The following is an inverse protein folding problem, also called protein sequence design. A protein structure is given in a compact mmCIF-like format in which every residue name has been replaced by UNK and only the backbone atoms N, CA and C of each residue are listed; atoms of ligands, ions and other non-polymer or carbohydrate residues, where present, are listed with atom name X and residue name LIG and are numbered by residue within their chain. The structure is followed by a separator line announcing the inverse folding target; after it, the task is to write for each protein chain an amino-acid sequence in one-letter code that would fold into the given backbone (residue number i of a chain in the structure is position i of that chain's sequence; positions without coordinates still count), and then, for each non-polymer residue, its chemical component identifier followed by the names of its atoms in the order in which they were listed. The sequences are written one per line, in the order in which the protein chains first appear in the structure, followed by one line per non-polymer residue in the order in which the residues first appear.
data_IF_274897639692
#
_entry.id   IF_274897639692
#
_cell.length_a   1.000
_cell.length_b   1.000
_cell.length_c   1.000
_cell.angle_alpha   90.00
_cell.angle_beta   90.00
_cell.angle_gamma   90.00
#
_symmetry.space_group_name_H-M   'P 1'
#
loop_
_entity.id
_entity.type
_entity.pdbx_description
1 polymer ?
#
# COMPACT_ATOMS: atom_id res chain seq x y z
N UNK A 1 11.79 31.29 37.27
CA UNK A 1 12.01 30.99 36.16
C UNK A 1 11.10 29.90 35.86
N UNK A 2 10.16 30.07 35.49
CA UNK A 2 8.71 28.81 34.81
C UNK A 2 9.78 28.12 33.51
N UNK A 3 10.09 26.55 33.94
CA UNK A 3 10.81 25.84 32.40
C UNK A 3 9.27 25.65 31.71
N UNK A 4 8.98 26.72 30.93
CA UNK A 4 8.12 26.17 29.99
C UNK A 4 8.52 24.71 29.44
N UNK A 5 8.06 23.08 30.13
CA UNK A 5 7.79 21.86 29.64
C UNK A 5 7.78 22.14 27.31
N UNK A 6 8.56 22.52 26.95
CA UNK A 6 8.56 21.99 25.67
C UNK A 6 8.05 20.41 25.39
N UNK A 7 6.88 20.18 25.20
CA UNK A 7 6.40 18.85 25.22
C UNK A 7 6.68 18.59 23.71
N UNK A 8 7.48 18.22 23.09
CA UNK A 8 7.85 18.23 21.79
C UNK A 8 7.61 16.81 21.39
N UNK A 9 6.55 16.92 19.91
CA UNK A 9 6.05 15.80 19.54
C UNK A 9 7.66 14.47 19.81
N UNK A 10 7.12 13.04 19.94
CA UNK A 10 7.93 12.31 19.46
C UNK A 10 8.54 12.29 17.79
N UNK A 11 9.98 11.95 17.48
CA UNK A 11 9.86 11.94 15.69
C UNK A 11 8.50 11.08 15.38
N UNK A 12 8.29 11.02 14.18
CA UNK A 12 7.13 10.49 13.70
C UNK A 12 7.61 10.18 12.20
N UNK A 13 7.88 8.26 12.12
CA UNK A 13 8.41 8.34 10.98
C UNK A 13 6.94 7.56 9.97
N UNK A 14 6.65 7.97 8.99
CA UNK A 14 6.12 8.59 7.80
C UNK A 14 6.59 6.72 6.78
N UNK A 15 5.87 5.69 6.79
CA UNK A 15 5.73 4.61 6.00
C UNK A 15 5.32 4.50 4.49
N UNK A 16 5.80 5.77 3.63
CA UNK A 16 4.53 5.81 2.31
C UNK A 16 3.84 4.09 1.28
N UNK A 17 2.56 4.34 1.32
CA UNK A 17 2.36 3.66 0.61
C UNK A 17 2.84 2.90 -0.65
N UNK A 18 2.33 2.40 -1.50
CA UNK A 18 2.70 1.68 -2.97
C UNK A 18 2.49 3.39 -4.04
N UNK A 19 4.10 2.98 -4.32
CA UNK A 19 4.74 3.84 -5.38
C UNK A 19 5.00 5.45 -5.00
N UNK A 20 4.88 5.23 -3.91
CA UNK A 20 4.86 6.86 -2.87
C UNK A 20 6.66 7.11 -2.68
N UNK A 21 7.28 6.00 -3.12
CA UNK A 21 8.78 6.45 -2.84
C UNK A 21 9.69 6.41 -4.26
N UNK A 22 10.72 7.03 -4.21
CA UNK A 22 11.22 6.81 -5.31
C UNK A 22 12.72 6.11 -5.61
N UNK A 23 12.74 5.68 -6.55
CA UNK A 23 13.74 4.37 -7.19
C UNK A 23 14.40 4.85 -8.22
N UNK A 24 15.77 4.61 -8.37
CA UNK A 24 16.70 5.26 -9.51
C UNK A 24 17.37 3.73 -10.08
N UNK A 25 17.77 3.63 -11.32
CA UNK A 25 18.63 2.80 -11.75
C UNK A 25 20.07 3.45 -12.00
N UNK A 26 21.03 2.92 -11.32
CA UNK A 26 22.18 2.95 -11.47
C UNK A 26 23.03 2.75 -12.05
N UNK A 27 24.21 2.82 -12.86
CA UNK A 27 25.56 2.19 -13.26
C UNK A 27 26.55 1.30 -12.02
N UNK A 28 27.57 0.49 -12.32
CA UNK A 28 28.17 0.07 -11.68
C UNK A 28 29.09 1.17 -10.98
N UNK A 29 29.46 2.13 -11.31
CA UNK A 29 29.91 3.21 -10.44
C UNK A 29 28.75 4.32 -9.11
N UNK A 30 27.21 3.45 -9.11
CA UNK A 30 26.49 4.52 -8.67
C UNK A 30 25.74 5.71 -9.50
N UNK A 31 26.79 5.92 -10.85
CA UNK A 31 25.95 6.92 -11.37
C UNK A 31 24.29 6.58 -11.64
N UNK A 32 23.50 8.00 -11.83
CA UNK A 32 22.14 7.27 -12.31
C UNK A 32 21.77 7.47 -13.99
N UNK A 33 21.46 6.27 -13.91
CA UNK A 33 21.08 6.16 -15.09
C UNK A 33 19.59 6.62 -15.85
N UNK A 34 18.41 6.67 -14.94
CA UNK A 34 17.14 6.73 -15.16
C UNK A 34 16.09 6.24 -14.11
N UNK A 35 14.91 6.74 -13.64
CA UNK A 35 14.08 6.15 -12.78
C UNK A 35 13.61 5.25 -13.14
N UNK A 36 13.13 4.01 -11.79
CA UNK A 36 12.85 2.91 -12.08
C UNK A 36 11.42 3.31 -11.27
N UNK A 37 11.22 4.17 -10.51
CA UNK A 37 9.71 4.29 -9.92
C UNK A 37 9.79 6.15 -9.72
N UNK A 38 8.94 6.94 -9.48
CA UNK A 38 7.66 6.75 -10.74
C UNK A 38 8.18 6.36 -11.94
N UNK A 39 7.57 5.44 -12.46
CA UNK A 39 7.75 4.98 -13.88
C UNK A 39 7.19 5.42 -14.98
N UNK A 40 7.99 5.78 -15.65
CA UNK A 40 7.78 6.84 -17.12
C UNK A 40 8.01 5.56 -18.58
N UNK A 41 6.50 4.81 -18.78
CA UNK A 41 6.66 4.14 -19.56
C UNK A 41 6.43 4.57 -21.27
N UNK A 42 7.78 3.58 -22.24
CA UNK A 42 7.59 4.12 -23.52
C UNK A 42 6.66 3.75 -24.27
N UNK A 43 5.42 4.41 -24.01
CA UNK A 43 4.20 3.80 -24.67
C UNK A 43 3.79 3.96 -25.77
N UNK A 44 5.34 4.99 -26.84
CA UNK A 44 5.49 5.44 -28.34
C UNK A 44 6.22 3.99 -28.84
N UNK A 45 6.95 3.44 -27.99
CA UNK A 45 7.83 2.45 -28.72
C UNK A 45 6.74 1.16 -28.51
N UNK A 46 6.26 0.73 -27.22
CA UNK A 46 4.98 -0.11 -27.51
C UNK A 46 4.06 -0.38 -27.99
N UNK A 47 3.41 0.81 -28.54
CA UNK A 47 2.89 1.13 -29.60
C UNK A 47 3.21 0.16 -30.75
N UNK A 48 4.16 1.30 -31.09
CA UNK A 48 5.16 1.09 -32.59
C UNK A 48 5.56 -0.98 -32.60
N UNK A 49 5.32 -1.51 -31.47
CA UNK A 49 5.69 -3.18 -31.59
C UNK A 49 5.13 -3.52 -32.19
N UNK A 50 3.23 -2.84 -31.27
CA UNK A 50 2.28 -4.04 -31.61
C UNK A 50 1.43 -4.08 -32.81
N UNK A 51 1.88 -2.14 -33.29
CA UNK A 51 1.06 -1.83 -34.58
C UNK A 51 0.51 -3.19 -35.71
N UNK A 52 1.84 -3.83 -36.20
CA UNK A 52 1.78 -4.88 -37.30
C UNK A 52 1.04 -5.50 -37.44
N UNK A 53 0.90 -6.63 -35.98
CA UNK A 53 -0.07 -7.37 -35.29
C UNK A 53 -1.64 -6.75 -35.46
N UNK A 54 -1.39 -5.37 -34.50
CA UNK A 54 -2.56 -5.12 -34.69
C UNK A 54 -3.56 -4.71 -35.82
N UNK A 55 -2.86 -4.54 -36.87
CA UNK A 55 -3.29 -4.20 -38.02
C UNK A 55 -4.13 -4.63 -38.61
N UNK A 56 -3.33 -6.13 -39.01
CA UNK A 56 -3.39 -8.02 -39.24
C UNK A 56 -4.76 -8.20 -38.57
N UNK A 57 -4.49 -7.81 -37.42
CA UNK A 57 -6.04 -7.98 -36.10
C UNK A 57 -7.29 -7.61 -36.35
N UNK A 58 -7.04 -6.47 -36.77
CA UNK A 58 -8.27 -5.55 -37.13
C UNK A 58 -8.65 -6.19 -38.87
N UNK A 59 -8.13 -5.94 -39.50
CA UNK A 59 -8.47 -6.66 -41.16
C UNK A 59 -9.08 -7.92 -40.57
N UNK A 60 -8.01 -9.25 -40.37
CA UNK A 60 -8.75 -10.46 -40.23
C UNK A 60 -9.82 -10.43 -38.85
N UNK A 61 -10.29 -9.60 -38.23
CA UNK A 61 -11.12 -9.76 -36.70
C UNK A 61 -10.70 -11.26 -36.16
N UNK A 62 -9.19 -11.42 -35.61
CA UNK A 62 -8.99 -12.26 -35.24
C UNK A 62 -7.38 -12.08 -34.61
N UNK A 63 -6.98 -12.58 -33.43
CA UNK A 63 -5.89 -12.60 -32.93
C UNK A 63 -4.52 -12.10 -33.92
N UNK A 64 -4.25 -13.12 -34.86
CA UNK A 64 -2.84 -13.10 -35.66
C UNK A 64 -1.78 -12.80 -34.99
N UNK A 65 -1.58 -13.05 -33.54
CA UNK A 65 -0.30 -12.93 -32.96
C UNK A 65 -0.15 -11.35 -32.09
N UNK A 66 -1.30 -10.86 -32.34
CA UNK A 66 -1.48 -9.69 -31.30
C UNK A 66 -1.88 -9.46 -30.05
N UNK A 67 -1.91 -10.63 -29.26
CA UNK A 67 -1.66 -11.01 -28.15
C UNK A 67 -0.01 -11.40 -27.58
N UNK A 68 0.64 -12.33 -28.12
CA UNK A 68 1.85 -12.63 -28.35
C UNK A 68 3.30 -11.48 -28.45
N UNK A 69 2.37 -10.49 -29.27
CA UNK A 69 3.70 -9.28 -29.20
C UNK A 69 3.38 -8.21 -28.44
N UNK A 70 1.80 -8.28 -27.93
CA UNK A 70 1.75 -7.26 -26.51
C UNK A 70 2.42 -8.10 -25.61
N UNK A 71 2.32 -8.86 -25.13
CA UNK A 71 2.93 -9.68 -23.80
C UNK A 71 4.28 -9.49 -24.03
N UNK A 72 4.84 -9.42 -25.19
CA UNK A 72 6.39 -9.61 -25.70
C UNK A 72 7.47 -7.90 -24.84
N UNK A 73 6.23 -7.15 -25.83
CA UNK A 73 6.79 -5.63 -25.48
C UNK A 73 6.54 -4.94 -24.25
N UNK A 74 4.87 -5.64 -23.11
CA UNK A 74 5.11 -5.34 -22.16
C UNK A 74 5.79 -5.90 -21.14
N UNK A 75 6.46 -6.95 -21.66
CA UNK A 75 7.41 -7.83 -20.15
C UNK A 75 8.56 -7.07 -20.72
N UNK A 76 9.11 -6.90 -21.95
CA UNK A 76 10.62 -6.14 -22.24
C UNK A 76 10.29 -4.37 -21.20
N UNK A 77 9.06 -3.85 -21.80
CA UNK A 77 9.35 -2.67 -21.08
C UNK A 77 9.10 -2.76 -19.54
N UNK A 78 8.57 -3.44 -18.79
CA UNK A 78 8.50 -3.34 -17.32
C UNK A 78 10.08 -4.55 -16.86
N UNK A 79 10.66 -5.07 -17.81
CA UNK A 79 12.03 -6.20 -17.15
C UNK A 79 12.57 -5.63 -16.22
N UNK A 80 12.98 -3.93 -16.48
CA UNK A 80 13.52 -3.36 -15.21
C UNK A 80 13.15 -2.91 -13.87
N UNK A 81 11.90 -2.56 -13.86
CA UNK A 81 11.08 -3.54 -12.56
C UNK A 81 11.04 -4.46 -11.73
N UNK A 82 11.42 -5.65 -12.53
CA UNK A 82 11.50 -7.20 -12.06
C UNK A 82 12.77 -7.30 -11.21
N UNK A 83 12.46 -8.57 -10.73
CA UNK A 83 12.88 -9.12 -10.12
C UNK A 83 13.44 -10.58 -10.66
N UNK A 84 14.55 -11.33 -10.13
CA UNK A 84 14.85 -12.37 -10.51
C UNK A 84 14.04 -13.46 -8.89
N UNK A 85 13.53 -14.72 -9.76
CA UNK A 85 12.95 -15.82 -8.65
C UNK A 85 13.23 -15.87 -6.91
N UNK A 86 14.68 -15.27 -6.71
CA UNK A 86 14.98 -15.37 -5.34
C UNK A 86 14.84 -13.97 -5.13
N UNK A 87 14.43 -13.19 -5.69
CA UNK A 87 13.84 -11.55 -5.25
C UNK A 87 14.48 -10.53 -5.19
N UNK A 88 15.91 -10.71 -6.05
CA UNK A 88 16.99 -9.99 -6.47
C UNK A 88 16.08 -9.18 -7.20
N UNK A 89 16.82 -8.45 -7.64
CA UNK A 89 16.28 -6.92 -8.48
C UNK A 89 17.31 -6.92 -9.91
N UNK A 90 16.88 -7.24 -10.57
CA UNK A 90 17.30 -7.19 -12.36
C UNK A 90 18.58 -6.47 -12.77
N UNK A 91 18.16 -5.10 -12.44
CA UNK A 91 18.89 -3.70 -12.89
C UNK A 91 19.02 -3.33 -11.10
N UNK A 92 20.49 -2.54 -11.17
CA UNK A 92 21.15 -2.06 -9.85
C UNK A 92 19.95 -0.80 -9.43
N UNK A 93 19.27 -1.20 -8.49
CA UNK A 93 18.37 -0.05 -8.11
C UNK A 93 18.81 0.41 -6.83
N UNK A 94 18.31 1.99 -6.71
CA UNK A 94 18.78 2.63 -5.27
C UNK A 94 17.45 3.61 -5.12
N UNK A 95 17.10 3.25 -3.80
CA UNK A 95 16.18 4.14 -2.89
C UNK A 95 16.35 5.34 -2.57
N UNK A 96 16.03 6.71 -3.03
CA UNK A 96 16.02 7.85 -2.85
C UNK A 96 15.74 8.03 -1.83
N UNK A 97 16.50 8.06 -0.48
CA UNK A 97 16.14 8.03 0.85
C UNK A 97 16.99 9.59 1.65
N UNK A 98 15.67 9.96 2.85
CA UNK A 98 15.83 11.26 3.33
C UNK A 98 16.31 10.79 4.65
N UNK A 99 17.46 10.67 4.99
CA UNK A 99 17.76 10.86 6.66
C UNK A 99 18.06 11.69 7.26
N UNK A 100 17.21 12.63 6.94
CA UNK A 100 16.68 13.74 7.71
C UNK A 100 15.41 14.03 7.87
N UNK A 101 14.86 14.91 9.40
CA UNK A 101 13.38 15.47 9.20
C UNK A 101 13.20 16.20 8.13
N UNK A 102 11.61 16.21 7.74
CA UNK A 102 11.72 16.78 6.36
C UNK A 102 11.53 18.39 6.54
N UNK A 103 11.67 18.92 7.57
CA UNK A 103 12.02 20.51 7.52
C UNK A 103 13.50 20.70 7.39
N UNK A 104 13.81 20.34 7.42
CA UNK A 104 16.01 19.76 6.70
C UNK A 104 15.90 19.61 5.28
N UNK A 105 15.23 18.87 4.81
CA UNK A 105 14.63 18.78 3.27
C UNK A 105 15.18 20.17 2.79
N UNK A 106 15.24 19.69 1.31
CA UNK A 106 15.46 20.84 0.26
C UNK A 106 13.92 20.84 -0.33
N UNK A 107 14.00 22.50 -0.69
CA UNK A 107 12.67 22.53 -1.22
C UNK A 107 12.21 21.44 -2.61
N UNK A 108 12.54 21.04 -3.44
CA UNK A 108 12.39 19.76 -4.34
C UNK A 108 12.28 18.44 -3.68
N UNK A 109 12.90 17.82 -2.24
CA UNK A 109 12.49 17.22 -1.81
C UNK A 109 11.25 17.48 -1.09
N UNK A 110 11.07 17.87 -0.54
CA UNK A 110 10.04 18.47 0.67
C UNK A 110 8.95 18.61 -0.82
N UNK A 111 8.77 19.28 -1.88
CA UNK A 111 7.78 19.33 -3.14
C UNK A 111 7.28 17.66 -3.59
N UNK A 112 8.75 16.96 -3.58
CA UNK A 112 8.54 15.39 -4.12
C UNK A 112 7.39 14.57 -2.67
N UNK A 113 8.14 14.51 -1.38
CA UNK A 113 7.62 14.31 0.04
C UNK A 113 5.72 14.38 -0.35
N UNK A 114 5.54 15.91 -0.11
CA UNK A 114 4.25 16.16 -0.42
C UNK A 114 3.38 15.64 -1.32
N UNK A 115 3.69 15.71 -2.79
CA UNK A 115 3.64 15.26 -3.98
C UNK A 115 3.12 14.33 -3.56
N UNK A 116 3.72 13.35 -3.06
CA UNK A 116 4.14 11.65 -3.10
C UNK A 116 2.51 11.28 -1.90
N UNK A 117 2.88 11.50 -0.89
CA UNK A 117 2.09 11.94 0.45
C UNK A 117 1.46 12.87 1.13
N UNK A 118 0.46 13.23 0.85
CA UNK A 118 -0.10 14.75 1.17
C UNK A 118 -0.41 15.48 2.52
N UNK A 119 1.25 15.43 3.45
CA UNK A 119 1.01 15.22 4.67
C UNK A 119 1.34 16.61 5.32
N UNK A 120 1.17 17.78 4.69
CA UNK A 120 1.50 19.04 4.78
C UNK A 120 0.39 19.49 6.21
N UNK A 121 -0.61 19.50 5.92
CA UNK A 121 -1.65 19.49 7.18
C UNK A 121 -0.68 19.14 8.40
N UNK A 122 -0.32 18.02 8.68
CA UNK A 122 0.15 16.89 9.34
C UNK A 122 1.51 17.93 10.03
N UNK A 123 2.42 18.37 8.87
CA UNK A 123 3.43 19.08 9.02
C UNK A 123 3.01 20.50 10.01
N UNK A 124 1.85 20.94 9.40
CA UNK A 124 1.75 22.48 10.29
C UNK A 124 1.22 22.54 11.64
N UNK A 125 0.89 20.46 11.91
CA UNK A 125 0.61 20.90 13.49
C UNK A 125 1.80 20.35 14.45
N UNK A 126 2.10 18.96 13.86
CA UNK A 126 3.80 18.59 14.35
C UNK A 126 4.83 19.15 14.51
N UNK A 127 5.25 19.73 13.44
CA UNK A 127 5.81 20.69 12.71
C UNK A 127 7.19 19.67 11.88
N UNK A 128 7.64 20.15 11.39
CA UNK A 128 8.49 19.12 9.61
C UNK A 128 9.69 19.03 10.47
N UNK A 129 10.39 19.36 11.63
CA UNK A 129 11.45 18.75 12.67
C UNK A 129 10.90 17.66 13.34
N UNK A 130 9.88 17.33 13.41
CA UNK A 130 9.66 16.05 13.82
C UNK A 130 8.61 14.43 12.94
N UNK A 131 8.97 15.14 11.44
CA UNK A 131 7.96 14.25 10.21
C UNK A 131 10.03 14.02 10.08
N UNK A 132 9.53 12.36 9.79
CA UNK A 132 11.21 11.62 8.52
C UNK A 132 9.74 11.06 7.66
N UNK A 133 10.80 10.75 6.72
CA UNK A 133 10.34 9.80 5.33
C UNK A 133 10.92 8.91 4.97
N UNK A 134 10.32 7.46 5.19
CA UNK A 134 10.72 6.19 5.00
C UNK A 134 10.70 5.43 3.58
N UNK A 135 11.46 5.94 2.79
CA UNK A 135 11.42 5.30 1.23
C UNK A 135 11.99 4.30 0.92
N UNK A 136 11.07 3.30 0.68
CA UNK A 136 11.54 1.68 -0.06
C UNK A 136 11.74 1.33 -1.30
N UNK A 137 11.58 0.19 -1.56
CA UNK A 137 11.99 -0.60 -2.96
C UNK A 137 10.44 -1.49 -2.73
N UNK A 138 9.41 -0.63 -3.59
CA UNK A 138 8.09 -1.71 -3.35
C UNK A 138 8.25 -3.09 -3.95
N UNK A 139 9.16 -3.32 -5.27
CA UNK A 139 9.52 -4.07 -6.14
C UNK A 139 10.67 -5.12 -5.47
N UNK A 140 11.59 -4.52 -4.24
CA UNK A 140 12.48 -5.70 -4.17
C UNK A 140 12.48 -6.56 -2.76
N UNK A 141 13.13 -6.86 -1.71
CA UNK A 141 12.72 -7.79 -0.73
C UNK A 141 11.86 -7.29 0.56
N UNK A 142 11.63 -8.06 0.59
CA UNK A 142 10.54 -7.33 2.21
C UNK A 142 11.30 -7.26 3.79
N UNK A 143 12.31 -8.48 3.90
CA UNK A 143 13.02 -8.79 4.67
C UNK A 143 14.01 -7.59 4.57
N UNK A 144 14.03 -6.93 3.48
CA UNK A 144 15.22 -6.01 3.50
C UNK A 144 14.80 -4.63 3.47
N UNK A 145 13.96 -4.56 3.17
CA UNK A 145 12.70 -3.27 3.44
C UNK A 145 12.87 -2.78 4.95
N UNK A 146 12.62 -4.41 5.73
CA UNK A 146 12.25 -4.30 7.12
C UNK A 146 13.68 -3.95 7.56
N UNK A 147 14.74 -4.36 7.39
CA UNK A 147 16.73 -4.12 7.89
C UNK A 147 16.43 -2.64 7.46
N UNK A 148 15.70 -2.07 7.09
CA UNK A 148 16.68 -0.59 5.73
C UNK A 148 15.60 0.36 6.97
N UNK A 149 14.66 -0.20 7.56
CA UNK A 149 13.30 0.62 8.26
C UNK A 149 14.16 0.96 9.53
N UNK A 150 14.46 -0.65 9.87
CA UNK A 150 15.46 -0.25 11.29
C UNK A 150 16.39 0.00 11.68
N UNK A 151 17.61 0.05 10.58
CA UNK A 151 18.36 1.49 10.13
C UNK A 151 18.09 2.61 9.77
N UNK A 152 16.67 2.87 9.87
CA UNK A 152 16.11 4.35 9.58
C UNK A 152 15.27 4.67 11.13
N UNK A 153 15.07 4.32 11.90
CA UNK A 153 14.62 4.39 13.46
C UNK A 153 15.80 4.33 13.87
N UNK A 154 16.70 3.71 14.00
CA UNK A 154 18.28 3.79 14.57
C UNK A 154 18.82 5.23 14.49
N UNK A 155 18.74 5.88 12.86
CA UNK A 155 19.16 6.73 12.60
C UNK A 155 18.66 8.26 13.66
N UNK A 156 17.17 8.01 13.23
CA UNK A 156 15.96 9.27 13.83
C UNK A 156 16.76 8.87 15.28
N UNK A 157 16.60 7.71 16.10
CA UNK A 157 16.91 7.71 17.74
C UNK A 157 18.10 8.92 17.83
N UNK A 158 18.80 8.71 17.23
CA UNK A 158 20.25 9.16 17.46
C UNK A 158 20.94 10.50 17.11
N UNK A 159 19.43 10.87 16.01
CA UNK A 159 19.53 12.37 15.37
C UNK A 159 18.59 13.22 16.59
N UNK A 160 17.57 12.44 17.21
CA UNK A 160 16.55 13.35 18.16
C UNK A 160 16.97 13.00 19.72
N UNK A 161 17.73 12.31 19.77
CA UNK A 161 18.34 11.43 20.97
C UNK A 161 17.37 11.47 21.73
N UNK A 162 16.18 10.27 21.12
CA UNK A 162 15.28 9.69 22.55
C UNK A 162 15.36 8.15 21.80
N UNK A 163 14.32 7.72 22.79
CA UNK A 163 14.42 6.63 23.10
C UNK A 163 13.84 5.33 22.20
N UNK A 164 12.36 6.12 21.37
CA UNK A 164 11.86 5.64 20.59
C UNK A 164 11.23 6.69 19.54
N UNK A 165 10.30 5.99 18.92
CA UNK A 165 9.93 6.55 17.46
C UNK A 165 8.86 6.33 17.52
N UNK A 166 7.26 7.44 17.06
CA UNK A 166 6.28 6.46 16.39
C UNK A 166 6.48 6.72 14.29
N UNK A 167 5.55 5.30 14.39
CA UNK A 167 5.71 4.87 13.15
C UNK A 167 3.98 5.37 12.57
N UNK A 168 3.87 6.25 11.45
CA UNK A 168 2.82 6.39 10.22
C UNK A 168 2.50 5.49 9.44
N UNK A 169 2.20 4.51 9.45
CA UNK A 169 2.38 3.44 8.15
C UNK A 169 1.31 3.80 6.97
N UNK A 170 1.33 4.21 6.13
CA UNK A 170 -0.09 4.82 5.41
C UNK A 170 -0.11 3.38 3.81
N UNK A 171 -1.38 2.88 4.54
CA UNK A 171 -1.53 2.12 3.18
C UNK A 171 -0.56 0.79 2.99
N UNK A 172 0.40 0.26 2.01
CA UNK A 172 1.21 -0.60 1.81
C UNK A 172 2.26 -0.71 2.84
N UNK A 173 2.65 0.31 3.56
CA UNK A 173 3.99 0.64 4.28
C UNK A 173 3.41 0.60 5.50
N UNK A 174 2.00 -0.51 6.00
CA UNK A 174 1.71 -1.41 6.96
C UNK A 174 2.35 -2.29 6.79
N UNK A 175 2.58 -3.19 5.72
CA UNK A 175 3.39 -4.34 5.13
C UNK A 175 4.83 -4.30 5.90
N UNK A 176 5.56 -3.66 5.32
CA UNK A 176 6.74 -3.24 5.94
C UNK A 176 7.05 -2.99 7.43
N UNK A 177 5.91 -2.19 8.02
CA UNK A 177 5.85 -2.27 9.74
C UNK A 177 5.68 -3.78 10.08
N UNK A 178 4.72 -4.84 9.75
CA UNK A 178 4.23 -5.95 9.79
C UNK A 178 5.85 -6.54 9.97
N UNK A 179 6.98 -6.49 8.47
CA UNK A 179 8.18 -7.42 8.44
C UNK A 179 8.89 -7.00 9.76
N UNK A 180 9.06 -5.38 9.72
CA UNK A 180 9.88 -4.68 11.01
C UNK A 180 9.27 -5.67 12.09
N UNK A 181 8.11 -5.39 12.52
CA UNK A 181 8.08 -6.32 14.09
C UNK A 181 8.12 -7.35 14.05
N UNK A 182 8.06 -8.29 13.47
CA UNK A 182 8.42 -9.71 12.87
C UNK A 182 10.13 -9.89 13.21
N UNK A 183 10.23 -9.17 12.37
CA UNK A 183 12.22 -9.31 12.50
C UNK A 183 12.80 -8.96 13.96
N UNK A 184 12.31 -7.38 14.34
CA UNK A 184 13.04 -6.82 15.19
C UNK A 184 12.28 -6.20 16.23
N UNK A 185 10.90 -6.17 16.36
CA UNK A 185 9.56 -5.81 17.36
C UNK A 185 10.44 -6.20 18.97
N UNK A 186 12.07 -7.02 18.47
CA UNK A 186 12.30 -7.28 20.46
C UNK A 186 13.61 -6.58 20.32
N UNK A 187 13.46 -5.31 19.46
CA UNK A 187 14.52 -4.14 19.58
C UNK A 187 13.76 -2.71 20.52
N UNK A 188 12.34 -2.80 20.83
CA UNK A 188 11.34 -2.12 21.47
C UNK A 188 11.63 -0.38 21.48
N UNK A 189 11.91 -0.10 19.79
CA UNK A 189 12.22 1.22 19.27
C UNK A 189 10.89 2.23 18.88
N UNK A 190 9.86 1.82 19.37
CA UNK A 190 8.57 1.79 18.61
C UNK A 190 7.86 2.31 19.78
N UNK A 191 7.27 3.18 19.75
CA UNK A 191 6.25 3.47 20.88
C UNK A 191 5.08 3.94 20.10
N UNK A 192 4.31 4.05 19.08
CA UNK A 192 3.52 3.93 18.73
C UNK A 192 3.31 3.44 17.05
N UNK A 193 2.01 2.89 16.89
CA UNK A 193 1.75 2.93 15.19
C UNK A 193 0.68 3.29 14.97
N UNK A 194 0.16 4.48 14.15
CA UNK A 194 -0.60 4.67 14.07
C UNK A 194 -0.72 4.78 12.24
N UNK A 195 -1.69 3.68 11.62
CA UNK A 195 -2.19 2.98 10.68
C UNK A 195 -3.08 3.70 9.86
N UNK A 196 -2.26 4.72 8.56
CA UNK A 196 -3.42 5.25 7.98
C UNK A 196 -4.30 5.06 6.70
N UNK A 197 -5.04 4.29 6.79
CA UNK A 197 -5.52 3.46 5.25
C UNK A 197 -4.98 2.26 5.13
N UNK A 198 -4.29 1.52 6.41
CA UNK A 198 -2.98 0.86 6.30
C UNK A 198 -3.78 -1.12 5.75
N UNK A 199 -2.54 -1.13 4.86
CA UNK A 199 -3.06 -2.50 4.23
C UNK A 199 -2.51 -3.67 5.21
N UNK A 200 -3.09 -3.96 6.33
CA UNK A 200 -2.83 -4.80 7.13
C UNK A 200 -2.75 -6.19 6.82
N UNK A 201 -3.88 -6.59 5.51
CA UNK A 201 -4.31 -7.47 5.15
C UNK A 201 -4.50 -7.62 3.59
N UNK A 202 -3.34 -7.17 3.10
CA UNK A 202 -3.26 -6.58 1.48
C UNK A 202 -4.77 -5.84 1.20
N UNK A 203 -4.91 -6.00 -0.11
CA UNK A 203 -6.00 -5.78 -0.97
C UNK A 203 -6.44 -6.93 -1.60
N UNK A 204 -7.47 -7.02 -2.19
CA UNK A 204 -8.28 -8.30 -2.55
C UNK A 204 -7.67 -7.63 -4.39
N UNK A 205 -7.62 -6.43 -4.60
CA UNK A 205 -7.46 -5.98 -5.83
C UNK A 205 -6.06 -6.82 -6.46
N UNK A 206 -5.33 -6.47 -5.79
CA UNK A 206 -3.99 -7.37 -5.80
C UNK A 206 -4.21 -8.76 -6.39
N UNK A 207 -4.73 -9.17 -5.57
CA UNK A 207 -5.25 -11.10 -5.46
C UNK A 207 -5.93 -10.99 -6.98
N UNK A 208 -6.61 -10.61 -6.83
CA UNK A 208 -7.75 -10.53 -8.81
C UNK A 208 -6.86 -10.03 -9.74
N UNK A 209 -5.50 -9.24 -9.48
CA UNK A 209 -5.00 -8.94 -10.53
C UNK A 209 -4.03 -9.75 -10.90
N UNK A 210 -3.22 -10.56 -10.20
CA UNK A 210 -2.77 -11.78 -10.06
C UNK A 210 -3.49 -13.40 -10.55
N UNK A 211 -4.26 -13.15 -9.96
CA UNK A 211 -5.25 -14.35 -10.31
C UNK A 211 -5.72 -14.02 -11.78
N UNK A 212 -5.93 -13.11 -12.64
CA UNK A 212 -6.67 -12.93 -13.28
C UNK A 212 -7.83 -12.42 -13.70
N UNK A 213 -8.56 -12.54 -12.55
CA UNK A 213 -9.83 -12.21 -12.30
C UNK A 213 -9.92 -10.65 -12.23
N UNK A 214 -10.13 -10.33 -13.08
CA UNK A 214 -10.36 -8.78 -13.45
C UNK A 214 -11.43 -8.52 -14.73
N UNK A 215 -12.15 -7.52 -14.24
CA UNK A 215 -13.42 -6.82 -15.26
C UNK A 215 -12.58 -5.69 -16.27
N UNK A 216 -13.18 -6.54 -17.40
CA UNK A 216 -12.50 -5.85 -18.60
C UNK A 216 -13.51 -4.70 -19.54
N UNK A 217 -14.46 -4.85 -18.74
CA UNK A 217 -15.76 -3.69 -19.17
C UNK A 217 -15.00 -1.96 -18.69
N UNK A 218 -14.44 -1.47 -17.86
CA UNK A 218 -13.32 -0.27 -17.76
C UNK A 218 -11.86 -0.38 -17.81
N UNK A 219 -11.50 -0.28 -18.76
CA UNK A 219 -10.13 -0.67 -19.17
C UNK A 219 -9.61 0.31 -18.92
N UNK A 220 -10.30 1.85 -18.45
CA UNK A 220 -9.71 3.07 -18.54
C UNK A 220 -9.34 2.95 -16.96
N UNK A 221 -10.39 3.01 -16.35
CA UNK A 221 -9.66 2.70 -14.61
C UNK A 221 -8.67 1.96 -14.52
N UNK A 222 -8.74 0.46 -15.22
CA UNK A 222 -7.46 -0.02 -15.42
C UNK A 222 -5.98 0.78 -15.69
N UNK A 223 -6.35 1.18 -16.73
CA UNK A 223 -5.48 1.55 -17.12
C UNK A 223 -4.57 3.05 -16.52
N UNK A 224 -5.39 4.13 -15.84
CA UNK A 224 -5.08 5.17 -14.43
C UNK A 224 -4.38 4.43 -13.73
N UNK A 225 -4.75 3.19 -13.05
CA UNK A 225 -4.00 2.72 -12.59
C UNK A 225 -2.59 2.44 -12.18
N UNK A 226 -2.22 2.40 -13.66
CA UNK A 226 -0.87 1.38 -14.68
C UNK A 226 0.12 2.81 -15.08
N UNK A 227 -0.35 3.64 -15.29
CA UNK A 227 -0.07 4.85 -16.09
C UNK A 227 -0.27 6.31 -16.12
N UNK A 228 0.13 7.11 -16.47
CA UNK A 228 -0.30 8.77 -16.70
C UNK A 228 -1.72 8.96 -17.78
N UNK A 229 -2.05 9.07 -16.46
CA UNK A 229 -3.56 9.91 -17.55
C UNK A 229 -3.43 10.29 -19.20
N UNK A 230 -2.34 10.67 -19.43
CA UNK A 230 -2.21 11.52 -20.76
C UNK A 230 -1.97 9.76 -21.39
N UNK A 231 -1.69 9.20 -21.06
CA UNK A 231 -0.90 7.56 -21.78
C UNK A 231 -2.49 6.74 -21.86
N UNK A 232 -2.98 6.27 -20.16
CA UNK A 232 -3.92 5.55 -20.09
C UNK A 232 -5.18 5.73 -21.51
N UNK A 233 -5.63 7.60 -21.66
CA UNK A 233 -6.70 8.20 -22.48
C UNK A 233 -6.16 7.67 -23.50
N UNK A 234 -4.44 7.70 -24.53
CA UNK A 234 -4.19 7.22 -25.93
C UNK A 234 -4.62 5.70 -26.05
N UNK A 235 -4.07 4.74 -24.82
CA UNK A 235 -4.51 3.02 -24.87
C UNK A 235 -6.06 2.85 -24.49
N UNK A 236 -6.92 3.81 -23.96
CA UNK A 236 -8.13 3.14 -24.10
C UNK A 236 -8.96 3.55 -25.27
N UNK A 237 -8.55 4.58 -26.07
CA UNK A 237 -8.71 5.73 -27.40
C UNK A 237 -8.68 4.02 -28.38
N UNK A 238 -7.18 3.38 -28.46
CA UNK A 238 -6.87 2.34 -29.02
C UNK A 238 -8.37 1.15 -28.87
N UNK A 239 -8.00 0.78 -27.52
CA UNK A 239 -8.38 -0.54 -27.41
C UNK A 239 -10.30 -0.28 -27.67
N UNK A 240 -10.79 1.06 -27.43
CA UNK A 240 -12.13 1.34 -27.40
C UNK A 240 -12.67 0.93 -29.42
N UNK A 241 -11.38 1.31 -30.01
CA UNK A 241 -12.06 0.69 -31.57
C UNK A 241 -11.52 -0.73 -31.71
N UNK A 242 -11.11 -1.33 -30.54
CA UNK A 242 -11.32 -2.88 -31.17
C UNK A 242 -12.30 -3.86 -31.23
N UNK A 243 -12.76 -4.69 -31.70
CA UNK A 243 -13.85 -5.96 -31.13
C UNK A 243 -13.71 -6.24 -29.61
N UNK A 244 -14.61 -6.39 -29.20
CA UNK A 244 -14.63 -6.50 -27.60
C UNK A 244 -14.12 -8.07 -27.07
N UNK A 245 -14.19 -9.24 -27.59
CA UNK A 245 -13.39 -9.93 -27.48
C UNK A 245 -12.06 -10.05 -27.71
N UNK A 246 -11.35 -8.97 -28.27
CA UNK A 246 -10.12 -8.79 -28.75
C UNK A 246 -9.62 -8.17 -27.84
N UNK A 247 -10.61 -6.92 -27.13
CA UNK A 247 -10.15 -6.05 -26.68
C UNK A 247 -9.58 -6.61 -24.86
N UNK A 248 -11.00 -7.29 -24.48
CA UNK A 248 -10.73 -8.88 -23.40
C UNK A 248 -9.56 -8.93 -23.26
N UNK A 249 -8.91 -9.90 -24.19
CA UNK A 249 -8.05 -10.46 -24.37
C UNK A 249 -7.02 -9.50 -24.16
N UNK A 250 -6.89 -8.51 -24.56
CA UNK A 250 -5.15 -7.64 -25.13
C UNK A 250 -5.29 -7.22 -23.23
N UNK A 251 -6.27 -6.93 -22.83
CA UNK A 251 -6.46 -5.77 -21.24
C UNK A 251 -5.97 -7.39 -20.62
N UNK A 252 -6.49 -8.51 -20.67
CA UNK A 252 -5.94 -9.64 -19.47
C UNK A 252 -4.42 -9.98 -19.92
N UNK A 253 -4.03 -9.79 -21.12
CA UNK A 253 -2.73 -10.39 -21.43
C UNK A 253 -1.83 -9.19 -20.97
N UNK A 254 -1.83 -8.03 -21.04
CA UNK A 254 -1.23 -6.87 -20.10
C UNK A 254 -0.87 -7.42 -18.48
N UNK A 255 -2.24 -7.21 -18.24
CA UNK A 255 -2.04 -7.41 -17.28
C UNK A 255 -1.69 -8.42 -16.16
N UNK A 256 -1.66 -9.75 -17.26
CA UNK A 256 -1.25 -10.78 -16.64
C UNK A 256 0.64 -10.75 -17.01
N UNK A 257 0.77 -10.28 -18.13
CA UNK A 257 2.68 -9.89 -18.59
C UNK A 257 2.72 -8.43 -17.27
N UNK A 258 2.23 -7.80 -16.85
CA UNK A 258 2.64 -6.76 -15.91
C UNK A 258 3.01 -7.49 -14.75
N UNK A 259 2.04 -8.35 -14.00
CA UNK A 259 1.91 -9.11 -12.74
C UNK A 259 2.97 -10.15 -12.79
N UNK A 260 3.25 -11.24 -14.09
CA UNK A 260 4.12 -11.87 -13.95
C UNK A 260 5.64 -11.13 -14.14
N UNK A 261 6.06 -10.36 -14.53
CA UNK A 261 7.03 -9.30 -14.57
C UNK A 261 7.43 -8.71 -13.44
N UNK A 262 6.79 -7.90 -12.75
CA UNK A 262 6.75 -7.06 -11.26
C UNK A 262 6.50 -7.20 -10.13
N UNK A 263 5.24 -8.65 -10.23
CA UNK A 263 4.69 -8.76 -8.88
C UNK A 263 5.02 -10.63 -8.27
N UNK A 264 5.35 -10.92 -9.23
CA UNK A 264 5.85 -12.53 -9.09
C UNK A 264 6.88 -12.82 -8.26
N UNK A 265 8.10 -12.24 -8.82
CA UNK A 265 9.26 -12.17 -8.11
C UNK A 265 9.77 -11.20 -7.31
N UNK A 266 9.02 -9.91 -6.73
CA UNK A 266 8.67 -9.27 -5.37
C UNK A 266 8.72 -9.96 -4.28
N UNK A 267 9.36 -10.28 -2.74
CA UNK A 267 8.14 -10.48 -1.69
C UNK A 267 7.81 -9.58 -1.13
N UNK A 268 7.76 -8.17 -1.68
CA UNK A 268 7.50 -7.65 -0.68
C UNK A 268 5.80 -7.03 -1.67
N UNK A 269 6.03 -7.60 -2.62
CA UNK A 269 4.48 -7.36 -3.29
C UNK A 269 3.73 -8.42 -2.84
N UNK A 270 3.94 -9.69 -2.42
CA UNK A 270 3.79 -10.42 -1.74
C UNK A 270 2.16 -10.48 -0.69
N UNK A 271 3.34 -9.44 -0.26
CA UNK A 271 2.98 -8.60 1.10
C UNK A 271 1.76 -8.06 1.28
N UNK A 272 1.29 -8.14 -0.12
CA UNK A 272 -0.19 -6.83 -0.38
C UNK A 272 -1.40 -8.03 -0.93
N UNK A 273 -0.84 -9.40 -1.15
CA UNK A 273 -1.99 -10.60 -1.38
C UNK A 273 -2.85 -11.04 -0.01
N UNK A 274 -4.03 -10.81 0.21
CA UNK A 274 -4.58 -11.17 1.65
C UNK A 274 -4.51 -12.91 1.44
N UNK A 275 -4.31 -12.87 3.44
CA UNK A 275 -4.13 -13.79 3.42
C UNK A 275 -4.84 -15.01 3.13
N UNK A 276 -6.37 -14.76 2.89
CA UNK A 276 -7.06 -16.04 2.33
C UNK A 276 -6.77 -16.33 1.35
N UNK A 277 -6.26 -15.54 0.12
CA UNK A 277 -6.00 -16.01 -0.73
C UNK A 277 -4.75 -15.83 -1.40
N UNK A 278 -3.87 -16.17 -0.49
CA UNK A 278 -1.97 -16.61 -0.68
C UNK A 278 -1.53 -17.49 -0.99
N UNK A 279 -2.23 -18.64 -0.13
CA UNK A 279 -1.74 -20.35 -0.44
C UNK A 279 -2.63 -20.53 -2.25
N UNK A 280 -3.37 -20.03 -2.19
CA UNK A 280 -3.66 -20.52 -4.15
C UNK A 280 -2.63 -20.12 -4.79
N UNK A 281 -2.37 -18.70 -4.52
CA UNK A 281 -1.71 -17.78 -5.54
C UNK A 281 -0.54 -18.19 -5.74
N UNK A 282 0.24 -18.54 -4.04
CA UNK A 282 1.69 -19.08 -3.92
C UNK A 282 2.03 -20.21 -4.19
N UNK A 283 0.65 -21.52 -4.52
CA UNK A 283 1.36 -22.94 -5.21
C UNK A 283 0.76 -22.21 -6.93
N UNK A 284 0.81 -21.48 -7.40
CA UNK A 284 0.42 -21.28 -8.66
C UNK A 284 1.66 -20.72 -9.55
N UNK A 285 1.96 -19.59 -8.36
CA UNK A 285 3.37 -19.00 -8.72
C UNK A 285 4.50 -19.29 -8.40
N UNK A 286 4.64 -19.80 -7.28
CA UNK A 286 6.28 -19.99 -6.43
C UNK A 286 6.38 -21.36 -6.00
N UNK A 287 5.87 -22.20 -6.81
CA UNK A 287 5.84 -23.99 -6.94
C UNK A 287 7.37 -24.32 -7.31
N UNK A 288 7.82 -23.54 -8.01
CA UNK A 288 9.34 -23.83 -8.66
C UNK A 288 10.14 -23.94 -7.51
N UNK A 289 11.07 -24.89 -7.01
CA UNK A 289 12.44 -24.52 -6.45
C UNK A 289 13.13 -23.26 -6.73
N UNK A 290 13.38 -22.91 -7.82
CA UNK A 290 13.89 -21.50 -7.96
C UNK A 290 13.39 -20.38 -7.10
N UNK A 291 12.08 -20.32 -6.95
CA UNK A 291 11.57 -19.59 -5.80
C UNK A 291 11.52 -20.17 -4.12
N UNK A 292 12.52 -20.66 -4.17
CA UNK A 292 12.59 -21.26 -2.28
C UNK A 292 12.60 -20.11 -1.45
N UNK A 293 13.64 -19.38 -2.13
CA UNK A 293 14.21 -18.26 -0.93
C UNK A 293 12.96 -17.35 -0.85
N UNK A 294 12.53 -16.69 -1.97
CA UNK A 294 11.26 -15.88 -2.41
C UNK A 294 9.85 -16.41 -1.13
N UNK A 295 9.46 -17.67 -1.46
CA UNK A 295 8.69 -18.58 -0.70
C UNK A 295 8.75 -18.27 0.59
N UNK A 296 9.90 -18.73 1.13
CA UNK A 296 10.26 -18.42 2.49
C UNK A 296 9.48 -16.86 3.38
N UNK A 297 10.32 -16.30 2.48
CA UNK A 297 10.20 -14.61 2.98
C UNK A 297 8.41 -14.29 3.06
N UNK A 298 7.80 -14.74 1.71
CA UNK A 298 6.49 -14.54 1.58
C UNK A 298 5.51 -15.40 1.89
N UNK A 299 6.08 -16.56 2.77
CA UNK A 299 4.90 -17.70 3.71
C UNK A 299 5.61 -17.47 5.19
N UNK A 300 6.35 -16.31 5.33
CA UNK A 300 6.55 -15.36 6.59
C UNK A 300 5.35 -14.33 6.92
N UNK A 301 5.48 -13.55 5.77
CA UNK A 301 5.11 -12.22 5.92
C UNK A 301 3.37 -12.84 6.02
N UNK A 302 2.96 -13.67 4.82
CA UNK A 302 1.83 -14.32 4.92
C UNK A 302 1.00 -14.52 6.67
N UNK A 303 2.01 -15.47 7.43
CA UNK A 303 1.76 -15.75 8.72
C UNK A 303 1.85 -14.61 9.67
N UNK A 304 2.21 -13.54 9.37
CA UNK A 304 2.46 -12.66 10.38
C UNK A 304 0.81 -12.17 9.94
N UNK A 305 0.13 -12.04 8.78
CA UNK A 305 -0.84 -11.15 8.06
C UNK A 305 -1.75 -12.10 8.99
N UNK A 306 -2.05 -13.25 8.57
CA UNK A 306 -3.00 -14.35 9.15
C UNK A 306 -3.13 -14.32 10.53
N UNK A 307 -2.21 -14.07 11.35
CA UNK A 307 -2.00 -13.75 12.92
C UNK A 307 -1.72 -12.33 13.36
N UNK A 308 -2.48 -11.81 12.53
CA UNK A 308 -2.30 -9.89 12.81
C UNK A 308 -2.39 -9.64 14.29
N UNK A 309 -3.58 -10.14 15.22
CA UNK A 309 -4.04 -10.04 16.18
C UNK A 309 -3.17 -10.63 17.42
N UNK A 310 -2.30 -11.45 17.34
CA UNK A 310 -1.25 -12.01 17.76
C UNK A 310 0.24 -11.21 17.99
N UNK A 311 0.30 -10.58 16.98
CA UNK A 311 1.63 -9.94 16.32
C UNK A 311 1.45 -8.29 17.25
N UNK A 312 0.18 -8.10 17.02
CA UNK A 312 -0.57 -6.58 18.21
C UNK A 312 -0.43 -6.81 19.41
N UNK A 313 -0.68 -8.17 19.65
CA UNK A 313 -0.64 -8.66 21.35
C UNK A 313 0.13 -8.49 22.18
N UNK A 314 1.77 -9.55 20.96
CA UNK A 314 3.20 -9.63 21.34
C UNK A 314 3.39 -8.18 22.01
N UNK A 315 3.56 -7.53 20.85
CA UNK A 315 4.07 -5.83 20.86
C UNK A 315 3.60 -5.08 21.52
N UNK A 316 1.99 -4.84 21.83
CA UNK A 316 1.72 -4.47 23.20
C UNK A 316 2.23 -4.75 24.33
N UNK A 317 2.32 -6.21 24.54
CA UNK A 317 2.96 -6.78 25.81
C UNK A 317 4.34 -5.79 25.80
N UNK A 318 4.96 -5.08 24.76
CA UNK A 318 6.68 -4.39 24.35
C UNK A 318 5.92 -3.21 24.73
N UNK A 319 4.73 -2.58 24.85
CA UNK A 319 4.17 -0.92 25.32
C UNK A 319 4.53 -0.41 24.21
N UNK A 320 4.23 -1.06 23.05
CA UNK A 320 3.59 -0.62 21.47
C UNK A 320 2.26 -0.40 21.48
N UNK A 321 1.83 1.01 21.67
CA UNK A 321 0.56 1.45 21.22
C UNK A 321 0.04 0.91 19.51
N UNK A 322 -1.29 0.84 19.32
CA UNK A 322 -1.95 0.56 17.85
C UNK A 322 -2.88 1.24 18.09
N UNK A 323 -2.94 2.32 16.63
CA UNK A 323 -4.35 3.07 16.17
C UNK A 323 -4.46 2.47 14.74
N UNK A 324 -5.60 2.85 14.42
CA UNK A 324 -6.22 2.33 13.00
C UNK A 324 -7.23 3.77 12.45
N UNK A 325 -6.48 3.92 11.62
CA UNK A 325 -7.47 5.01 10.80
C UNK A 325 -8.42 4.56 9.22
N UNK A 326 -9.45 3.87 9.16
CA UNK A 326 -9.52 2.79 8.30
C UNK A 326 -11.14 4.42 7.08
N UNK A 327 -11.06 3.99 5.80
CA UNK A 327 -11.68 4.50 5.50
C UNK A 327 -12.36 3.00 4.94
N UNK A 328 -14.00 3.33 4.79
CA UNK A 328 -15.10 2.18 4.60
C UNK A 328 -16.74 3.18 4.09
N UNK A 329 -17.33 1.97 3.93
CA UNK A 329 -18.59 2.84 2.98
C UNK A 329 -18.79 2.43 1.43
N UNK A 330 -17.60 2.21 0.81
CA UNK A 330 -17.40 1.95 -0.51
C UNK A 330 -16.84 0.73 -1.50
N UNK A 331 -16.88 0.14 -2.33
CA UNK A 331 -16.68 -1.02 -2.41
C UNK A 331 -15.59 -0.99 -2.96
N UNK A 332 -14.64 -2.07 -3.09
CA UNK A 332 -13.68 -1.65 -3.75
C UNK A 332 -13.69 -1.62 -5.78
N UNK A 333 -12.51 -0.74 -5.86
CA UNK A 333 -12.76 -0.34 -7.53
C UNK A 333 -13.54 -1.59 -8.19
N UNK A 334 -13.76 -0.92 -9.47
CA UNK A 334 -15.00 -1.83 -10.45
C UNK A 334 -13.61 -2.46 -11.06
N UNK A 335 -12.55 -2.67 -11.26
CA UNK A 335 -11.50 -3.59 -11.67
C UNK A 335 -11.46 -4.79 -11.20
N UNK A 336 -11.45 -4.72 -9.78
CA UNK A 336 -11.48 -6.19 -8.73
C UNK A 336 -12.52 -7.00 -9.15
N UNK A 337 -13.07 -8.15 -9.19
CA UNK A 337 -14.06 -8.98 -9.47
C UNK A 337 -14.63 -9.07 -7.87
N UNK A 338 -14.08 -8.82 -7.02
CA UNK A 338 -14.21 -8.87 -5.70
C UNK A 338 -14.87 -7.37 -5.13
N UNK A 339 -15.31 -6.64 -6.15
CA UNK A 339 -16.33 -5.39 -5.66
C UNK A 339 -17.45 -5.37 -4.54
N UNK A 340 -17.49 -6.46 -4.26
CA UNK A 340 -19.01 -6.77 -2.83
C UNK A 340 -18.40 -6.74 -1.44
N UNK A 341 -17.15 -6.22 -1.36
CA UNK A 341 -16.16 -6.18 -0.81
C UNK A 341 -16.08 -5.15 0.27
N UNK A 342 -16.56 -4.17 1.67
CA UNK A 342 -16.58 -2.54 1.83
C UNK A 342 -14.94 -2.28 2.23
N UNK A 343 -14.80 -0.82 1.35
CA UNK A 343 -13.53 -0.43 1.66
C UNK A 343 -13.28 0.88 1.02
N UNK A 344 -12.04 1.29 1.36
CA UNK A 344 -12.32 2.59 1.07
C UNK A 344 -11.35 2.88 -0.56
N UNK A 345 -12.05 2.12 -1.64
CA UNK A 345 -11.85 1.60 -3.01
C UNK A 345 -10.54 1.06 -3.52
N UNK A 346 -9.73 1.00 -2.41
CA UNK A 346 -8.04 0.57 -2.50
C UNK A 346 -8.07 -0.54 -1.79
N UNK A 347 -8.33 -0.13 -0.21
CA UNK A 347 -8.27 -1.66 0.88
C UNK A 347 -9.37 -2.03 1.23
N UNK A 348 -9.47 -3.04 1.22
CA UNK A 348 -10.44 -3.51 2.62
C UNK A 348 -10.82 -2.94 3.86
N UNK A 349 -12.20 -2.40 4.13
CA UNK A 349 -12.06 -2.21 5.59
C UNK A 349 -11.89 -3.27 6.76
N UNK A 350 -12.00 -4.96 6.67
CA UNK A 350 -11.42 -5.57 7.18
C UNK A 350 -10.24 -5.85 7.31
N UNK A 351 -9.05 -5.22 6.77
CA UNK A 351 -7.68 -5.27 6.14
C UNK A 351 -7.62 -4.36 6.91
N UNK A 352 -7.62 -3.05 6.65
CA UNK A 352 -7.07 -2.07 7.27
C UNK A 352 -7.29 -1.58 9.03
N UNK A 353 -8.34 -2.46 9.19
CA UNK A 353 -8.59 -2.67 11.06
C UNK A 353 -8.46 -3.45 11.58
N UNK A 354 -7.59 -4.44 11.03
CA UNK A 354 -6.72 -5.83 11.27
C UNK A 354 -8.14 -6.51 11.89
N UNK A 355 -9.07 -6.66 11.08
CA UNK A 355 -10.27 -7.89 11.50
C UNK A 355 -11.69 -7.15 11.81
N UNK A 356 -12.33 -6.03 11.71
CA UNK A 356 -13.42 -5.95 11.96
C UNK A 356 -14.33 -6.55 10.86
N UNK A 357 -15.07 -6.58 11.41
CA UNK A 357 -16.56 -7.25 10.93
C UNK A 357 -17.48 -6.43 9.77
N UNK A 358 -17.27 -6.50 8.31
CA UNK A 358 -17.99 -5.63 7.34
C UNK A 358 -19.22 -6.51 6.53
N UNK A 359 -19.89 -5.46 6.78
CA UNK A 359 -20.99 -6.55 5.45
C UNK A 359 -20.40 -5.54 4.40
N UNK A 360 -21.14 -6.28 2.70
CA UNK A 360 -21.19 -5.75 1.65
C UNK A 360 -21.41 -4.63 1.50
N UNK A 361 -21.08 -3.55 0.58
CA UNK A 361 -21.67 -2.43 0.34
C UNK A 361 -23.22 -1.99 0.35
N UNK A 362 -23.69 -1.10 0.98
CA UNK A 362 -25.11 -1.33 1.40
C UNK A 362 -26.10 -1.96 1.41
N UNK A 363 -25.31 -2.88 2.51
CA UNK A 363 -25.77 -3.89 3.67
C UNK A 363 -25.80 -3.66 4.85
N UNK A 364 -26.38 -4.56 5.75
CA UNK A 364 -26.20 -4.39 6.84
C UNK A 364 -26.15 -5.53 7.43
N UNK A 365 -25.20 -5.47 9.06
CA UNK A 365 -25.11 -7.29 9.67
C UNK A 365 -25.99 -7.61 9.91
N UNK A 366 -26.00 -9.10 10.27
CA UNK A 366 -27.12 -10.12 10.99
C UNK A 366 -26.93 -9.62 12.30
N UNK A 367 -28.05 -9.03 13.16
CA UNK A 367 -27.93 -8.75 14.43
C UNK A 367 -26.96 -9.85 15.28
N UNK A 368 -25.79 -9.61 16.26
CA UNK A 368 -25.41 -10.71 16.98
C UNK A 368 -26.45 -10.80 18.13
N UNK A 369 -26.38 -11.87 18.69
CA UNK A 369 -26.88 -11.76 20.52
C UNK A 369 -25.95 -11.34 21.63
N UNK A 370 -24.70 -11.29 21.34
CA UNK A 370 -23.81 -10.58 22.10
C UNK A 370 -22.76 -9.53 21.80
N UNK A 371 -23.30 -8.86 20.36
CA UNK A 371 -22.30 -7.58 20.16
C UNK A 371 -22.20 -6.42 21.19
N UNK A 372 -21.02 -5.95 21.57
CA UNK A 372 -21.04 -4.86 22.33
C UNK A 372 -21.44 -3.24 21.41
N UNK A 373 -22.68 -2.68 22.07
CA UNK A 373 -23.67 -2.01 20.88
C UNK A 373 -22.72 -0.65 20.85
N UNK A 374 -21.60 -0.30 21.53
CA UNK A 374 -20.64 1.15 21.24
C UNK A 374 -19.74 0.50 20.60
N UNK A 375 -19.19 -0.50 19.70
CA UNK A 375 -18.34 -1.18 18.69
C UNK A 375 -19.18 -0.92 17.16
N UNK A 376 -20.58 -0.96 17.65
CA UNK A 376 -21.44 -1.21 16.38
C UNK A 376 -21.74 -0.10 15.55
N UNK A 377 -21.42 -0.21 14.53
CA UNK A 377 -21.50 1.42 13.27
C UNK A 377 -23.25 1.91 13.68
N UNK A 378 -23.27 3.39 13.48
CA UNK A 378 -24.63 3.95 13.55
C UNK A 378 -25.68 2.74 12.21
N UNK A 379 -24.76 2.76 11.01
CA UNK A 379 -25.69 2.67 9.76
C UNK A 379 -25.41 0.60 9.67
N UNK A 380 -25.30 -0.08 10.74
CA UNK A 380 -25.02 -1.52 11.31
C UNK A 380 -24.61 -2.26 10.18
N UNK A 381 -23.14 -1.82 9.46
CA UNK A 381 -22.74 -2.58 8.54
C UNK A 381 -21.04 -2.67 8.84
N UNK A 382 -20.69 -2.23 10.25
CA UNK A 382 -19.23 -2.37 10.91
C UNK A 382 -19.25 -2.87 12.00
N UNK A 383 -18.86 -3.94 12.48
CA UNK A 383 -18.31 -4.09 14.40
C UNK A 383 -17.11 -4.35 14.31
N UNK A 384 -16.69 -3.42 14.95
CA UNK A 384 -15.34 -3.09 15.45
C UNK A 384 -15.05 -3.78 16.47
N UNK A 385 -15.74 -4.29 17.22
CA UNK A 385 -15.47 -5.35 18.50
C UNK A 385 -14.68 -6.37 18.04
N UNK A 386 -14.76 -6.82 16.70
CA UNK A 386 -14.07 -7.83 15.48
C UNK A 386 -12.53 -7.49 15.50
N UNK A 387 -11.78 -6.00 15.19
CA UNK A 387 -10.98 -5.71 15.17
C UNK A 387 -10.01 -5.77 16.18
N UNK A 388 -7.84 -6.12 15.85
CA UNK A 388 -7.33 -6.30 17.36
C UNK A 388 -7.46 -5.36 18.40
N UNK A 389 -7.81 -3.91 18.19
CA UNK A 389 -7.90 -2.93 19.02
C UNK A 389 -8.88 -1.90 18.35
N UNK A 390 -10.16 -2.65 19.10
CA UNK A 390 -11.82 -1.95 18.49
C UNK A 390 -11.54 -0.82 19.33
N UNK A 391 -11.32 -0.26 20.22
CA UNK A 391 -10.97 1.17 21.03
C UNK A 391 -10.17 1.77 20.18
N UNK A 392 -9.51 1.96 19.66
CA UNK A 392 -8.41 2.63 18.73
C UNK A 392 -8.42 2.79 17.34
N UNK A 393 -9.74 2.14 16.88
CA UNK A 393 -10.46 2.21 15.23
C UNK A 393 -11.07 2.69 14.71
N UNK A 394 -10.76 3.95 14.21
CA UNK A 394 -11.70 4.75 13.89
C UNK A 394 -11.72 4.47 12.28
N UNK A 395 -13.23 4.65 11.75
CA UNK A 395 -13.81 4.53 10.22
C UNK A 395 -14.06 5.54 9.81
N UNK A 396 -14.04 6.32 8.39
CA UNK A 396 -14.47 7.31 7.74
C UNK A 396 -15.31 6.56 6.70
N UNK A 397 -16.65 6.88 6.73
CA UNK A 397 -17.22 6.40 5.65
C UNK A 397 -17.83 7.49 4.63
N UNK A 398 -16.99 6.78 3.16
CA UNK A 398 -16.99 7.30 1.83
C UNK A 398 -15.65 8.10 1.64
N UNK A 399 -14.97 7.86 2.39
CA UNK A 399 -13.67 8.34 2.27
C UNK A 399 -13.09 7.06 1.02
N UNK A 400 -12.44 8.04 0.13
CA UNK A 400 -11.81 7.51 -0.90
C UNK A 400 -10.22 7.17 -0.73
N UNK A 401 -9.30 5.77 -0.76
CA UNK A 401 -8.17 5.88 -0.06
C UNK A 401 -7.14 7.13 0.10
N UNK A 402 -7.40 7.69 -1.39
CA UNK A 402 -5.78 8.92 -1.85
C UNK A 402 -6.69 9.97 -1.18
N UNK A 403 -7.97 10.15 -0.27
CA UNK A 403 -8.61 11.25 -0.25
C UNK A 403 -8.07 11.49 1.72
N UNK A 404 -7.35 10.59 2.10
CA UNK A 404 -7.04 10.16 3.46
C UNK A 404 -5.74 10.88 3.44
N UNK A 405 -5.12 11.56 3.00
CA UNK A 405 -3.90 12.27 3.00
C UNK A 405 -4.04 13.47 3.19
N UNK A 406 -5.22 14.07 2.34
CA UNK A 406 -5.91 15.32 2.46
C UNK A 406 -6.85 15.46 3.64
N UNK A 407 -7.20 14.65 4.30
CA UNK A 407 -8.88 14.66 5.26
C UNK A 407 -7.83 15.45 6.46
N UNK A 408 -8.84 16.71 6.60
CA UNK A 408 -7.73 17.46 7.67
C UNK A 408 -8.56 17.46 9.17
N UNK A 409 -9.61 16.47 9.35
CA UNK A 409 -9.91 16.23 10.31
C UNK A 409 -9.23 14.53 10.81
N UNK A 410 -9.12 13.77 9.88
CA UNK A 410 -8.43 12.44 9.58
C UNK A 410 -6.50 12.93 10.69
N UNK A 411 -6.19 14.12 9.89
CA UNK A 411 -4.59 14.09 9.99
C UNK A 411 -4.39 14.66 10.95
N UNK A 412 -5.43 15.68 11.86
CA UNK A 412 -6.11 16.08 13.41
C UNK A 412 -6.04 14.99 14.39
N UNK A 413 -6.97 13.89 14.00
CA UNK A 413 -6.58 12.87 14.72
C UNK A 413 -5.02 12.01 14.64
N UNK A 414 -4.60 11.97 13.97
CA UNK A 414 -3.39 11.53 13.96
C UNK A 414 -2.16 12.72 15.17
N UNK A 415 -2.56 13.65 14.79
CA UNK A 415 -1.71 14.99 15.56
C UNK A 415 -2.07 14.65 16.87
N UNK A 416 -3.70 14.53 17.03
CA UNK A 416 -3.92 14.25 18.94
C UNK A 416 -3.22 13.13 19.36
N UNK A 417 -3.32 12.08 18.54
CA UNK A 417 -2.88 10.35 19.03
C UNK A 417 -1.38 10.59 19.14
N UNK A 418 -0.60 11.55 18.08
CA UNK A 418 1.05 11.64 18.27
C UNK A 418 1.51 12.49 19.20
N UNK A 419 0.66 13.71 19.77
CA UNK A 419 0.84 14.37 20.87
C UNK A 419 0.74 13.85 22.35
N UNK A 420 0.00 13.03 22.07
CA UNK A 420 -0.67 12.47 24.11
C UNK A 420 0.67 12.06 24.86
N UNK A 421 0.56 12.79 25.60
CA UNK A 421 1.53 11.42 26.68
C UNK A 421 0.57 10.16 27.32
N UNK A 422 -0.01 10.25 27.70
CA UNK A 422 -1.21 8.80 27.72
C UNK A 422 -1.39 8.23 26.54
N UNK A 423 -2.18 6.75 26.41
CA UNK A 423 -2.56 6.15 25.95
C UNK A 423 -4.01 6.77 25.22
N UNK A 424 -4.69 6.83 24.38
CA UNK A 424 -5.99 7.71 23.93
C UNK A 424 -6.59 6.19 23.08
N UNK A 425 -8.13 6.74 22.52
CA UNK A 425 -8.58 5.62 22.47
C UNK A 425 -10.11 6.54 22.05
N UNK A 426 -10.86 5.55 21.52
CA UNK A 426 -12.46 6.21 20.60
C UNK A 426 -13.43 6.52 21.84
N UNK A 427 -13.05 6.53 23.50
CA UNK A 427 -14.23 7.27 24.10
C UNK A 427 -13.14 8.63 24.97
N UNK A 428 -11.93 8.66 25.01
CA UNK A 428 -11.08 9.62 25.49
C UNK A 428 -10.40 11.04 24.65
N UNK A 429 -11.30 10.98 23.44
CA UNK A 429 -11.24 11.69 22.43
C UNK A 429 -12.39 12.33 21.34
N UNK A 430 -13.12 12.48 22.64
CA UNK A 430 -14.56 13.49 21.89
C UNK A 430 -15.03 14.07 20.96
N UNK A 431 -13.72 14.71 20.54
CA UNK A 431 -13.69 15.33 18.68
C UNK A 431 -13.83 14.55 18.06
N UNK A 432 -13.39 13.25 17.94
CA UNK A 432 -12.98 12.28 17.31
C UNK A 432 -13.94 10.88 17.48
N UNK A 433 -14.79 11.04 16.96
CA UNK A 433 -15.50 10.01 17.38
C UNK A 433 -15.27 8.58 16.47
N UNK A 434 -15.61 7.58 16.66
CA UNK A 434 -15.78 5.97 15.97
C UNK A 434 -15.77 5.74 14.78
N UNK A 435 -16.94 6.40 14.39
CA UNK A 435 -17.23 6.38 13.08
C UNK A 435 -18.19 7.42 12.56
N UNK A 436 -16.98 7.88 11.44
CA UNK A 436 -17.46 9.60 10.96
C UNK A 436 -17.95 9.50 9.52
N UNK A 437 -18.79 10.20 9.28
CA UNK A 437 -19.67 10.81 7.69
C UNK A 437 -18.46 11.81 6.82
N UNK A 438 -18.23 11.00 6.32
CA UNK A 438 -17.22 11.69 5.08
C UNK A 438 -18.26 12.24 4.37
N UNK A 439 -18.42 13.71 4.15
CA UNK A 439 -19.47 15.00 2.97
C UNK A 439 -18.55 14.88 1.76
#
# INVERSE_FOLDING_TARGET
MNSESTHGYRPCIIIPGIGQSKVIETDENGEKLGNLWPFDPDVDTLVKKITPSGIRMMLLRRDCGFSSALDEAVRSMLEPLGCTPDSERKVRAEVVGYHRPVGECTDDEKRYIYKMVPLSALADIIGEENLYFFAYDIFGKADENARLLREFISTVKWQRRCDKVDLIPVSMGATVAQMYFELYGGDRDVKRVIGVVPAYDGSDIAADLLAGDIRTDDCGALLEMLLSRREAEKISKLVSKMPKKVADRAVRTLVRAACETVIVNSSTMWGIIPSERYTELRDRYLADPDHDSLRAVADRHWRVRRNIKELVRREQERSVEFYNICGCGKPLTPIAASDNIMSDTIVPTYSASMGAQCAAPGKTLSPGRDEPADFVSPHSDINAACAAVPDRTWFYYNMEHEQAAENTALLELVAAIASSDEPVDVFTLPDHPQFVDYC
#
